data_IF_412880227579
#
_entry.id   IF_412880227579
#
_cell.length_a   1.000
_cell.length_b   1.000
_cell.length_c   1.000
_cell.angle_alpha   90.00
_cell.angle_beta   90.00
_cell.angle_gamma   90.00
#
_symmetry.space_group_name_H-M   'P 1'
#
loop_
_entity.id
_entity.type
_entity.pdbx_description
1 polymer ?
#
# COMPACT_ATOMS: atom_id res chain seq x y z
N UNK A 1 6.86 -19.74 -2.29
CA UNK A 1 7.81 -19.41 -1.41
C UNK A 1 8.10 -17.95 -0.71
N UNK A 2 8.01 -17.28 0.44
CA UNK A 2 8.47 -16.05 0.73
C UNK A 2 9.55 -15.85 0.06
N UNK A 3 10.20 -14.08 -0.67
CA UNK A 3 10.88 -14.20 -1.42
C UNK A 3 12.04 -13.03 -0.26
N UNK A 4 11.38 -12.35 0.95
CA UNK A 4 11.74 -11.88 1.80
C UNK A 4 11.68 -12.32 3.53
N UNK A 5 12.91 -11.92 4.40
CA UNK A 5 12.89 -12.34 5.37
C UNK A 5 11.70 -11.38 6.24
N UNK A 6 11.05 -10.56 6.16
CA UNK A 6 10.36 -9.65 6.36
C UNK A 6 8.65 -10.55 6.15
N UNK A 7 8.32 -10.71 4.92
CA UNK A 7 7.39 -11.45 4.42
C UNK A 7 7.14 -12.82 5.21
N UNK A 8 8.26 -13.83 5.56
CA UNK A 8 8.50 -14.89 5.82
C UNK A 8 8.44 -14.74 7.80
N UNK A 9 8.52 -13.42 8.06
CA UNK A 9 8.76 -13.52 9.63
C UNK A 9 6.77 -12.89 9.67
N UNK A 10 6.01 -12.06 8.53
CA UNK A 10 5.13 -12.13 8.62
C UNK A 10 3.70 -13.37 8.20
N UNK A 11 4.45 -14.37 7.30
CA UNK A 11 3.61 -14.94 7.29
C UNK A 11 3.79 -16.20 8.70
N UNK A 12 4.93 -16.21 9.51
CA UNK A 12 5.13 -17.11 10.54
C UNK A 12 4.15 -16.68 11.56
N UNK A 13 4.14 -15.20 11.64
CA UNK A 13 3.12 -14.62 12.89
C UNK A 13 1.68 -14.55 12.64
N UNK A 14 1.07 -15.09 11.04
CA UNK A 14 -0.27 -15.27 10.48
C UNK A 14 -0.43 -17.40 11.72
N UNK A 15 0.87 -17.56 11.51
CA UNK A 15 0.64 -19.53 12.16
C UNK A 15 0.66 -19.75 13.37
N UNK A 16 0.99 -18.47 14.09
CA UNK A 16 1.11 -18.36 15.58
C UNK A 16 -0.26 -17.69 15.82
N UNK A 17 -0.87 -16.92 15.66
CA UNK A 17 -2.14 -16.55 15.60
C UNK A 17 -3.57 -17.18 15.70
N UNK A 18 -3.86 -17.92 14.39
CA UNK A 18 -4.17 -19.09 14.24
C UNK A 18 -4.15 -20.41 15.07
N UNK A 19 -2.57 -20.91 15.79
CA UNK A 19 -2.55 -22.05 16.29
C UNK A 19 -3.04 -21.37 17.58
N UNK A 20 -3.27 -20.05 18.52
CA UNK A 20 -4.17 -19.50 18.92
C UNK A 20 -5.16 -19.57 19.36
N UNK A 21 -5.98 -19.08 18.27
CA UNK A 21 -7.01 -19.51 17.83
C UNK A 21 -8.17 -20.94 17.89
N UNK A 22 -7.12 -21.72 17.25
CA UNK A 22 -7.36 -23.23 17.47
C UNK A 22 -7.69 -23.85 18.95
N UNK A 23 -6.46 -23.25 19.69
CA UNK A 23 -6.02 -23.89 20.88
C UNK A 23 -6.75 -23.30 21.95
N UNK A 24 -7.11 -22.46 21.90
CA UNK A 24 -7.61 -21.61 23.27
C UNK A 24 -8.90 -20.65 22.82
N UNK A 25 -9.39 -20.89 22.01
CA UNK A 25 -10.73 -20.59 21.82
C UNK A 25 -10.38 -18.94 21.25
N UNK A 26 -8.99 -18.41 20.60
CA UNK A 26 -9.53 -16.92 20.27
C UNK A 26 -10.43 -16.23 18.56
N UNK A 27 -10.93 -15.66 18.89
CA UNK A 27 -10.88 -15.01 17.48
C UNK A 27 -9.97 -14.17 16.79
N UNK A 28 -9.21 -14.45 15.71
CA UNK A 28 -8.23 -13.82 15.02
C UNK A 28 -8.51 -13.48 13.97
N UNK A 29 -7.83 -12.15 13.11
CA UNK A 29 -7.75 -11.68 12.00
C UNK A 29 -6.78 -11.66 11.14
N UNK A 30 -6.47 -11.68 9.85
CA UNK A 30 -5.02 -11.29 9.47
C UNK A 30 -5.71 -10.63 8.38
N UNK A 31 -5.02 -9.75 8.50
CA UNK A 31 -5.15 -8.49 7.14
C UNK A 31 -3.38 -8.20 6.48
N UNK A 32 -3.54 -8.64 5.09
CA UNK A 32 -2.71 -8.52 3.93
C UNK A 32 -3.12 -7.15 3.42
N UNK A 33 -2.30 -5.84 3.51
CA UNK A 33 -2.71 -5.11 2.59
C UNK A 33 -1.56 -4.66 1.56
N UNK A 34 -1.47 -4.00 0.24
CA UNK A 34 -0.63 -3.49 -0.14
C UNK A 34 -0.22 -2.24 -0.10
N UNK A 35 0.52 -1.95 -0.61
CA UNK A 35 1.19 -0.84 -0.38
C UNK A 35 -0.03 0.54 0.05
N UNK A 36 0.34 1.24 1.66
CA UNK A 36 -0.79 2.30 1.60
C UNK A 36 -0.30 3.86 1.57
N UNK A 37 -1.40 4.18 0.81
CA UNK A 37 -1.05 6.10 0.31
C UNK A 37 -1.80 7.02 1.64
N UNK A 38 -1.66 8.31 1.74
CA UNK A 38 -2.44 9.33 2.30
C UNK A 38 -2.13 9.63 2.84
N UNK A 39 -2.59 10.46 4.35
CA UNK A 39 -1.77 11.56 5.63
C UNK A 39 -0.91 10.58 6.40
N UNK A 40 0.14 11.41 6.56
CA UNK A 40 1.51 10.69 7.29
C UNK A 40 2.32 9.67 6.94
N UNK A 41 1.90 9.55 5.62
CA UNK A 41 3.01 8.62 4.61
C UNK A 41 4.50 8.94 4.84
N UNK A 42 5.44 7.88 5.69
CA UNK A 42 6.52 8.60 6.15
C UNK A 42 7.45 7.95 4.95
N UNK A 43 7.27 7.20 4.15
CA UNK A 43 8.47 6.62 3.00
C UNK A 43 7.57 6.14 2.01
N UNK A 44 8.68 5.60 0.75
CA UNK A 44 7.75 4.96 -0.55
C UNK A 44 8.32 6.01 -1.43
N UNK A 45 7.88 5.76 -2.49
CA UNK A 45 7.84 6.08 -4.18
C UNK A 45 7.38 7.81 -4.41
N UNK A 46 5.94 7.94 -3.62
CA UNK A 46 5.35 9.28 -3.33
C UNK A 46 6.31 10.50 -2.66
N UNK A 47 6.49 9.67 -1.83
CA UNK A 47 7.41 10.46 -0.86
C UNK A 47 8.91 10.84 -1.42
N UNK A 48 9.53 9.73 -1.78
CA UNK A 48 10.59 10.14 -2.40
C UNK A 48 11.02 11.03 -4.09
N UNK A 49 9.63 10.84 -4.84
CA UNK A 49 9.58 11.73 -5.76
C UNK A 49 8.79 13.00 -5.25
N UNK A 50 8.07 13.45 -4.22
CA UNK A 50 7.86 14.76 -3.74
C UNK A 50 9.20 15.21 -3.26
N UNK A 51 10.03 14.95 -2.46
CA UNK A 51 11.72 15.53 -2.02
C UNK A 51 12.56 15.38 -3.09
N UNK A 52 12.33 14.51 -3.95
CA UNK A 52 13.35 15.17 -5.10
C UNK A 52 12.84 16.18 -6.29
N UNK A 53 11.70 16.29 -6.44
CA UNK A 53 11.13 17.34 -7.23
C UNK A 53 11.14 18.23 -6.04
N UNK A 54 11.22 18.33 -5.18
CA UNK A 54 11.03 20.10 -4.09
C UNK A 54 12.85 20.15 -3.82
N UNK A 55 13.31 19.30 -4.34
CA UNK A 55 15.08 19.79 -4.16
C UNK A 55 15.60 20.28 -5.59
N UNK A 56 15.37 19.42 -6.86
CA UNK A 56 15.57 19.97 -8.05
C UNK A 56 14.16 19.70 -9.42
N UNK A 57 13.25 20.46 -9.54
CA UNK A 57 12.00 20.68 -9.83
C UNK A 57 11.96 20.76 -11.78
N UNK A 58 13.40 20.27 -12.17
CA UNK A 58 13.82 19.78 -13.00
C UNK A 58 13.88 18.09 -13.93
N UNK A 59 14.19 17.52 -13.07
CA UNK A 59 14.50 16.64 -13.20
C UNK A 59 14.14 15.22 -11.59
N UNK A 60 13.78 13.71 -12.38
CA UNK A 60 12.95 13.44 -11.38
C UNK A 60 13.32 11.77 -11.78
N UNK A 61 14.43 11.06 -10.80
CA UNK A 61 14.99 10.20 -10.96
C UNK A 61 14.25 8.82 -10.74
N UNK A 62 13.71 7.67 -11.82
CA UNK A 62 12.75 7.00 -11.88
C UNK A 62 13.48 5.75 -11.32
N UNK A 63 13.38 4.65 -10.46
CA UNK A 63 14.29 3.62 -9.97
C UNK A 63 13.61 2.66 -11.11
N UNK A 64 14.55 2.00 -11.94
CA UNK A 64 14.03 0.89 -13.76
C UNK A 64 13.58 1.67 -14.36
N UNK A 65 12.59 0.67 -15.47
CA UNK A 65 11.87 1.21 -16.54
C UNK A 65 10.89 2.23 -16.34
N UNK A 66 9.87 2.29 -15.43
CA UNK A 66 8.90 2.37 -15.04
C UNK A 66 7.86 2.14 -15.57
N UNK A 67 7.99 0.67 -15.99
CA UNK A 67 6.98 0.07 -16.14
C UNK A 67 6.35 -1.44 -15.09
N UNK A 68 6.75 -0.85 -14.01
CA UNK A 68 6.76 -1.54 -13.26
C UNK A 68 4.94 -1.50 -12.45
N UNK A 69 4.21 -2.28 -12.03
CA UNK A 69 3.31 -2.47 -11.74
C UNK A 69 2.81 -2.68 -10.23
N UNK A 70 2.34 -1.37 -9.58
CA UNK A 70 1.95 -1.54 -8.00
C UNK A 70 0.46 -1.11 -7.73
N UNK A 71 0.20 -1.88 -7.14
CA UNK A 71 -1.72 -1.89 -6.25
C UNK A 71 -0.84 -1.14 -5.12
N UNK A 72 -2.03 0.03 -4.82
CA UNK A 72 -2.23 0.54 -3.57
C UNK A 72 -3.04 0.98 -2.86
N UNK A 73 -3.29 1.33 -1.59
CA UNK A 73 -4.95 1.40 -0.76
C UNK A 73 -4.76 2.63 -0.12
N UNK A 74 -5.64 3.52 -0.17
CA UNK A 74 -5.64 4.77 0.66
C UNK A 74 -6.08 4.24 2.60
N UNK A 75 -5.23 4.89 3.03
CA UNK A 75 -4.97 4.87 4.39
C UNK A 75 -6.59 4.88 5.19
N UNK A 76 -7.38 5.81 4.84
CA UNK A 76 -8.92 5.87 5.28
C UNK A 76 -9.67 4.22 5.10
N UNK A 77 -9.31 4.07 3.42
CA UNK A 77 -10.03 3.27 3.11
C UNK A 77 -9.73 1.77 3.65
N UNK A 78 -8.22 1.39 3.92
CA UNK A 78 -7.48 0.69 4.87
C UNK A 78 -8.25 0.61 6.42
N UNK A 79 -8.66 2.01 6.77
CA UNK A 79 -9.32 2.32 8.25
C UNK A 79 -10.13 1.22 7.88
N UNK A 80 -11.07 1.97 7.27
CA UNK A 80 -12.47 1.76 7.22
C UNK A 80 -12.99 0.20 6.74
N UNK A 81 -11.90 -0.68 6.20
CA UNK A 81 -12.31 -1.77 5.86
C UNK A 81 -12.15 -2.50 7.04
N UNK A 82 -11.27 -2.65 7.64
CA UNK A 82 -10.77 -2.98 8.54
C UNK A 82 -11.70 -2.91 9.78
N UNK A 83 -12.28 -1.50 10.20
CA UNK A 83 -13.21 -1.49 10.92
C UNK A 83 -14.65 -2.21 10.77
N UNK A 84 -14.56 -2.19 9.04
CA UNK A 84 -16.23 -2.83 8.62
C UNK A 84 -15.95 -4.32 8.89
N UNK A 85 -15.00 -4.64 8.66
CA UNK A 85 -14.63 -6.16 8.73
C UNK A 85 -15.14 -6.81 10.02
N UNK A 86 -14.46 -5.71 11.29
CA UNK A 86 -14.49 -5.96 12.37
C UNK A 86 -15.80 -6.31 13.29
N UNK A 87 -16.80 -5.27 13.12
CA UNK A 87 -17.63 -5.16 13.13
C UNK A 87 -19.24 -6.08 12.76
N UNK A 88 -19.00 -6.86 11.33
CA UNK A 88 -19.03 -7.47 10.64
C UNK A 88 -19.35 -8.86 11.49
N UNK A 89 -19.87 -9.47 12.45
CA UNK A 89 -19.87 -10.41 13.82
C UNK A 89 -19.98 -11.86 12.69
N UNK A 90 -19.50 -12.05 11.36
CA UNK A 90 -19.92 -12.54 10.49
C UNK A 90 -19.21 -14.18 10.41
N UNK A 91 -17.88 -13.82 10.25
CA UNK A 91 -17.16 -15.00 10.31
C UNK A 91 -16.65 -15.58 11.80
N UNK A 92 -16.52 -15.28 12.77
CA UNK A 92 -15.93 -15.98 13.82
C UNK A 92 -16.96 -16.44 15.06
N UNK A 93 -18.58 -15.97 14.74
CA UNK A 93 -19.87 -16.56 15.68
C UNK A 93 -20.04 -17.99 14.37
N UNK A 94 -19.69 -18.45 13.45
CA UNK A 94 -19.89 -19.63 12.68
C UNK A 94 -18.48 -20.79 13.51
N UNK A 95 -19.06 -21.63 14.24
CA UNK A 95 -18.76 -22.82 15.24
C UNK A 95 -17.22 -23.50 14.22
N UNK A 96 -17.09 -22.73 13.34
CA UNK A 96 -16.08 -23.70 12.11
C UNK A 96 -14.91 -22.82 11.52
N UNK A 97 -14.84 -21.78 12.03
CA UNK A 97 -13.53 -20.91 11.58
C UNK A 97 -13.71 -19.67 12.26
N UNK A 98 -12.26 -19.58 13.40
CA UNK A 98 -11.62 -18.95 14.49
C UNK A 98 -10.97 -17.91 14.01
N UNK A 99 -9.89 -18.27 13.00
CA UNK A 99 -9.08 -17.20 12.42
C UNK A 99 -9.33 -16.92 11.23
N UNK A 100 -9.10 -16.10 10.54
CA UNK A 100 -9.43 -14.99 9.08
C UNK A 100 -8.40 -14.60 8.88
N UNK A 101 -8.29 -14.69 7.11
CA UNK A 101 -7.36 -13.76 6.78
C UNK A 101 -8.30 -13.22 5.07
N UNK A 102 -8.22 -11.64 5.76
CA UNK A 102 -8.35 -10.62 4.64
C UNK A 102 -7.29 -10.37 3.79
N UNK A 103 -7.41 -9.89 2.30
CA UNK A 103 -6.65 -9.47 1.79
C UNK A 103 -7.38 -7.54 1.42
N UNK A 104 -6.50 -6.95 1.45
CA UNK A 104 -7.23 -5.26 1.44
C UNK A 104 -6.56 -4.75 0.36
N UNK A 105 -7.05 -3.85 -0.44
CA UNK A 105 -6.58 -3.16 -1.76
C UNK A 105 -7.59 -2.49 -2.59
N UNK A 106 -6.96 -1.98 -3.42
CA UNK A 106 -8.49 -1.70 -4.93
C UNK A 106 -7.48 -2.65 -5.94
N UNK A 107 -8.88 -3.37 -6.70
CA UNK A 107 -8.61 -4.17 -7.69
C UNK A 107 -8.12 -3.23 -8.98
N UNK A 108 -7.24 -3.11 -8.72
CA UNK A 108 -6.55 -2.04 -9.94
C UNK A 108 -4.98 -2.04 -9.45
N UNK A 109 -4.16 -1.78 -10.59
CA UNK A 109 -2.70 -0.85 -10.26
C UNK A 109 -2.58 0.51 -11.45
N UNK A 110 -1.33 0.64 -10.73
CA UNK A 110 -0.77 1.72 -11.59
C UNK A 110 0.52 1.57 -12.48
N UNK A 111 0.89 1.97 -13.04
CA UNK A 111 2.44 1.77 -13.81
C UNK A 111 3.33 2.96 -12.71
N UNK A 112 4.46 2.96 -12.19
CA UNK A 112 5.19 3.60 -11.75
C UNK A 112 5.53 5.27 -12.61
N UNK A 113 5.44 5.52 -13.86
CA UNK A 113 5.49 6.26 -14.67
C UNK A 113 4.29 6.77 -14.58
N UNK A 114 2.97 6.38 -14.38
CA UNK A 114 1.43 7.33 -14.30
C UNK A 114 1.55 7.71 -13.07
N UNK A 115 2.09 7.30 -11.87
CA UNK A 115 2.11 7.42 -10.53
C UNK A 115 3.30 9.32 -10.80
N UNK A 116 4.08 8.60 -11.26
CA UNK A 116 5.38 10.13 -11.36
C UNK A 116 4.52 11.20 -12.25
N UNK A 117 3.80 11.25 -13.37
CA UNK A 117 3.41 12.04 -14.24
C UNK A 117 1.96 12.81 -13.42
N UNK A 118 1.24 12.03 -12.32
CA UNK A 118 -0.03 12.34 -11.10
C UNK A 118 0.91 12.85 -10.25
N UNK A 119 1.68 13.32 -9.76
CA UNK A 119 3.07 13.88 -8.55
C UNK A 119 3.61 14.90 -9.43
N UNK A 120 3.84 14.97 -10.98
CA UNK A 120 4.34 16.42 -11.56
C UNK A 120 3.13 17.06 -11.89
N UNK A 121 2.34 16.45 -12.16
CA UNK A 121 0.65 17.11 -12.70
C UNK A 121 0.34 17.74 -11.67
N UNK A 122 -0.15 17.48 -10.03
CA UNK A 122 -0.36 17.90 -8.75
C UNK A 122 0.83 18.95 -8.74
N UNK A 123 1.67 18.78 -8.55
CA UNK A 123 3.14 20.31 -8.55
C UNK A 123 2.99 21.08 -9.19
N UNK A 124 2.56 20.83 -10.27
CA UNK A 124 2.50 21.90 -11.60
C UNK A 124 3.92 22.18 -12.28
N UNK A 125 4.89 20.64 -12.60
CA UNK A 125 5.98 20.89 -12.86
C UNK A 125 6.10 19.40 -13.93
N UNK A 126 6.80 20.18 -15.25
CA UNK A 126 7.57 19.51 -16.26
C UNK A 126 8.37 18.68 -16.15
N UNK A 127 9.22 18.07 -15.55
CA UNK A 127 11.04 17.90 -15.19
C UNK A 127 10.84 16.71 -16.34
N UNK A 128 12.28 16.64 -17.10
CA UNK A 128 12.97 15.46 -17.77
C UNK A 128 12.85 14.21 -16.48
N UNK A 129 12.12 13.30 -17.03
CA UNK A 129 12.23 11.96 -16.58
C UNK A 129 13.50 10.77 -16.85
N UNK A 130 14.29 10.75 -15.47
CA UNK A 130 15.41 9.95 -15.56
C UNK A 130 15.65 8.35 -15.46
N UNK A 131 15.25 7.43 -16.22
CA UNK A 131 14.86 5.99 -15.87
C UNK A 131 16.62 5.46 -15.61
N UNK A 132 16.23 4.48 -14.58
CA UNK A 132 17.53 3.75 -14.18
C UNK A 132 17.07 2.83 -15.36
N UNK A 133 18.36 1.59 -15.06
CA UNK A 133 18.96 0.24 -16.32
C UNK A 133 17.90 -0.91 -15.18
N UNK A 134 16.78 -1.56 -15.57
CA UNK A 134 16.32 -2.60 -15.12
C UNK A 134 14.99 -3.07 -14.86
N UNK A 135 14.28 -3.40 -14.75
CA UNK A 135 12.74 -3.82 -14.05
C UNK A 135 12.29 -4.31 -12.74
N UNK A 136 13.24 -4.26 -11.59
CA UNK A 136 13.42 -4.46 -10.20
C UNK A 136 13.71 -3.16 -9.90
N UNK A 137 13.34 -2.66 -8.54
CA UNK A 137 13.69 -1.35 -7.48
C UNK A 137 15.03 -1.92 -7.05
N UNK A 138 14.73 -3.33 -6.52
CA UNK A 138 15.92 -3.98 -5.39
C UNK A 138 15.56 -5.42 -5.13
N UNK A 139 16.57 -5.90 -4.72
CA UNK A 139 16.74 -7.49 -4.53
C UNK A 139 15.41 -7.79 -3.69
N UNK A 140 14.32 -8.64 -4.01
CA UNK A 140 12.82 -8.93 -3.60
C UNK A 140 11.88 -8.33 -3.63
N UNK A 141 11.58 -7.26 -4.36
CA UNK A 141 11.16 -6.27 -4.78
C UNK A 141 9.68 -7.43 -6.12
N UNK A 142 8.30 -7.49 -5.61
CA UNK A 142 7.67 -8.54 -6.31
C UNK A 142 7.28 -7.03 -7.37
N UNK A 143 7.75 -7.60 -9.01
CA UNK A 143 7.65 -7.18 -10.15
C UNK A 143 5.51 -6.70 -9.90
N UNK A 144 4.65 -7.19 -9.73
CA UNK A 144 3.49 -7.53 -9.32
C UNK A 144 2.73 -7.86 -7.99
N UNK A 145 1.88 -6.88 -7.80
CA UNK A 145 1.47 -7.28 -6.09
C UNK A 145 0.05 -6.74 -6.58
N UNK A 146 -0.93 -7.99 -6.55
CA UNK A 146 -2.66 -7.76 -7.14
C UNK A 146 -2.74 -9.25 -6.25
N UNK A 147 -3.80 -8.01 -5.03
CA UNK A 147 -4.52 -9.11 -4.19
C UNK A 147 -5.91 -9.52 -4.61
N UNK A 148 -6.38 -10.81 -4.61
CA UNK A 148 -7.75 -10.55 -4.90
C UNK A 148 -8.08 -10.63 -3.21
N UNK A 149 -9.47 -9.45 -3.59
CA UNK A 149 -10.06 -8.54 -2.48
C UNK A 149 -11.18 -9.16 -2.58
N UNK A 150 -11.89 -10.02 -3.14
CA UNK A 150 -13.47 -10.41 -3.16
C UNK A 150 -14.21 -10.52 -1.95
N UNK A 151 -13.17 -11.39 -0.82
CA UNK A 151 -13.33 -11.32 0.48
C UNK A 151 -13.52 -10.08 1.29
N UNK A 152 -13.17 -9.06 0.90
CA UNK A 152 -13.68 -8.05 1.68
C UNK A 152 -14.42 -6.81 0.93
N UNK A 153 -14.72 -7.19 0.00
CA UNK A 153 -15.98 -6.47 -0.83
C UNK A 153 -17.03 -7.29 -0.69
N UNK A 154 -17.12 -8.64 -0.25
CA UNK A 154 -18.61 -9.18 0.65
C UNK A 154 -19.00 -8.80 1.47
N UNK A 155 -17.77 -7.94 2.72
CA UNK A 155 -18.49 -7.64 3.84
C UNK A 155 -19.19 -6.47 3.10
N UNK A 156 -19.67 -5.66 2.14
CA UNK A 156 -20.14 -4.26 1.98
C UNK A 156 -19.11 -3.18 2.17
N UNK A 157 -17.60 -3.24 2.56
CA UNK A 157 -16.95 -2.31 2.19
C UNK A 157 -16.38 -2.17 0.65
N UNK A 158 -16.63 -1.37 0.45
CA UNK A 158 -15.88 -1.02 -1.06
C UNK A 158 -14.74 0.36 -0.68
N UNK A 159 -13.92 0.21 -1.09
CA UNK A 159 -12.45 1.69 -1.64
C UNK A 159 -13.80 2.47 -1.90
N UNK A 160 -13.11 3.89 -1.21
CA UNK A 160 -13.66 5.34 -1.85
C UNK A 160 -12.81 5.87 -2.92
N UNK A 161 -11.46 5.85 -2.45
CA UNK A 161 -10.67 6.22 -3.38
C UNK A 161 -9.80 5.18 -4.25
N UNK A 162 -9.82 5.75 -5.66
CA UNK A 162 -8.88 5.49 -6.82
C UNK A 162 -7.37 5.71 -6.63
N UNK A 163 -6.51 4.68 -6.90
CA UNK A 163 -4.92 5.02 -7.03
C UNK A 163 -4.31 6.41 -7.05
N UNK A 164 -5.10 6.72 -8.24
CA UNK A 164 -4.84 8.44 -8.63
C UNK A 164 -5.14 9.40 -7.66
N UNK A 165 -6.29 9.48 -7.40
CA UNK A 165 -6.31 9.97 -5.89
C UNK A 165 -6.22 9.97 -5.01
N UNK A 166 -5.74 9.38 -4.62
CA UNK A 166 -4.68 8.60 -3.09
C UNK A 166 -3.19 8.65 -3.39
N UNK A 167 -2.87 8.94 -4.82
CA UNK A 167 -1.59 9.57 -4.50
C UNK A 167 -1.49 10.78 -4.62
N UNK A 168 -2.83 11.91 -5.45
CA UNK A 168 -2.64 12.92 -5.82
C UNK A 168 -2.84 13.93 -3.97
N UNK A 169 -3.79 13.17 -3.35
CA UNK A 169 -3.87 13.59 -1.59
C UNK A 169 -3.00 12.99 -1.17
N UNK A 170 -2.15 12.44 -0.99
CA UNK A 170 -0.84 12.01 -0.40
C UNK A 170 0.21 13.63 -0.86
N UNK A 171 0.57 13.50 -2.27
CA UNK A 171 1.46 15.15 -2.27
C UNK A 171 0.92 15.99 -1.80
N UNK A 172 -0.72 16.19 -1.50
CA UNK A 172 -1.24 17.14 -1.44
C UNK A 172 -0.78 17.50 0.30
N UNK A 173 -0.95 16.34 1.08
CA UNK A 173 -0.55 16.26 2.97
C UNK A 173 0.99 16.24 2.60
N UNK A 174 1.74 16.00 2.06
CA UNK A 174 3.49 16.53 1.99
C UNK A 174 3.39 17.49 1.77
N UNK A 175 2.66 18.47 0.87
CA UNK A 175 2.90 19.83 1.01
C UNK A 175 2.40 20.55 1.71
N UNK A 176 1.65 20.25 2.22
CA UNK A 176 1.17 21.12 3.71
C UNK A 176 1.88 20.27 5.26
N UNK A 177 2.64 19.49 4.90
CA UNK A 177 3.02 18.96 6.32
C UNK A 177 4.88 19.31 6.03
N UNK A 178 5.73 19.97 5.46
CA UNK A 178 7.23 19.55 4.69
C UNK A 178 7.67 18.75 6.03
N UNK A 179 7.75 19.67 7.24
CA UNK A 179 8.42 18.90 8.39
C UNK A 179 8.65 17.16 8.07
N UNK A 180 7.74 16.45 7.79
CA UNK A 180 8.13 15.24 7.74
C UNK A 180 9.58 14.86 6.98
N UNK A 181 10.40 15.64 6.12
CA UNK A 181 11.24 15.67 5.08
C UNK A 181 12.30 16.00 6.19
N UNK A 182 11.87 16.66 7.27
CA UNK A 182 13.13 16.89 8.08
C UNK A 182 13.61 15.79 8.95
N UNK A 183 12.54 15.09 9.75
CA UNK A 183 12.54 14.30 10.87
C UNK A 183 13.43 13.19 10.56
N UNK A 184 13.78 13.05 9.12
CA UNK A 184 14.42 11.54 8.81
C UNK A 184 15.94 11.79 7.88
N UNK A 185 16.96 13.35 8.57
CA UNK A 185 17.89 13.59 8.77
C UNK A 185 18.52 12.88 9.52
#
# INVERSE_FOLDING_TARGET
MQTSPYGAAKLAGEGLISSYCEGYGFEGYAFRFVSLLGPRYPHGHVFDFVKQLLADPTRLRILGDGTQRKSYLHVEDCVGAVLRICEDQRPANREQKRFEVHHLGVPAFCLVRDSAQWICSELGLSPQLEFGTGNRGWVGDSPFVFLDVQKALRTGWSPAHSIESSVRQTVRWLLDNRWIFERRQ
#
